data_IF_629382847447
#
_entry.id   IF_629382847447
#
_cell.length_a   1.000
_cell.length_b   1.000
_cell.length_c   1.000
_cell.angle_alpha   90.00
_cell.angle_beta   90.00
_cell.angle_gamma   90.00
#
_symmetry.space_group_name_H-M   'P 1'
#
loop_
_entity.id
_entity.type
_entity.pdbx_description
1 polymer ?
#
# COMPACT_ATOMS: atom_id res chain seq x y z
N UNK A 1 20.91 -3.04 23.26
CA UNK A 1 19.40 -3.24 23.47
C UNK A 1 19.00 -3.74 22.08
N UNK A 2 17.88 -4.81 22.69
CA UNK A 2 17.30 -5.14 21.93
C UNK A 2 16.43 -4.05 21.47
N UNK A 3 15.80 -4.15 20.09
CA UNK A 3 14.62 -3.27 19.34
C UNK A 3 13.69 -4.05 20.20
N UNK A 4 12.93 -3.45 21.14
CA UNK A 4 11.59 -3.90 20.94
C UNK A 4 10.60 -4.28 19.88
N UNK A 5 10.68 -5.72 19.72
CA UNK A 5 9.82 -6.53 18.55
C UNK A 5 8.33 -5.52 18.42
N UNK A 6 8.10 -4.73 17.17
CA UNK A 6 6.92 -4.10 16.96
C UNK A 6 6.41 -4.76 16.92
N UNK A 7 6.22 -6.51 16.70
CA UNK A 7 5.48 -7.44 16.47
C UNK A 7 4.56 -8.16 17.81
N UNK A 8 5.50 -7.65 18.64
CA UNK A 8 5.28 -8.61 20.23
C UNK A 8 3.46 -8.73 20.38
N UNK A 9 2.78 -7.64 20.48
CA UNK A 9 1.49 -7.65 20.61
C UNK A 9 0.75 -8.35 19.82
N UNK A 10 1.21 -9.24 18.13
CA UNK A 10 0.18 -9.80 17.77
C UNK A 10 0.70 -11.08 18.19
N UNK A 11 -0.79 -11.53 18.04
CA UNK A 11 -1.17 -13.08 18.02
C UNK A 11 -0.63 -13.90 16.25
N UNK A 12 -0.73 -15.17 16.69
CA UNK A 12 -0.18 -15.78 15.34
C UNK A 12 -0.96 -15.67 13.67
N UNK A 13 -2.46 -15.19 14.15
CA UNK A 13 -3.24 -15.04 13.21
C UNK A 13 -2.76 -13.65 12.42
N UNK A 14 -2.84 -12.89 13.38
CA UNK A 14 -2.70 -11.20 12.92
C UNK A 14 -1.27 -11.05 12.40
N UNK A 15 -0.10 -11.92 12.99
CA UNK A 15 1.25 -11.81 12.22
C UNK A 15 1.48 -12.61 10.95
N UNK A 16 0.59 -13.38 10.77
CA UNK A 16 0.78 -14.03 9.23
C UNK A 16 -0.20 -13.24 8.44
N UNK A 17 -1.02 -12.61 8.85
CA UNK A 17 -1.94 -11.34 8.15
C UNK A 17 -0.73 -10.34 7.85
N UNK A 18 -0.20 -9.73 8.64
CA UNK A 18 0.47 -8.99 8.34
C UNK A 18 1.82 -9.43 7.25
N UNK A 19 2.13 -10.63 7.87
CA UNK A 19 3.40 -11.13 6.65
C UNK A 19 2.66 -11.36 5.23
N UNK A 20 1.59 -11.64 5.04
CA UNK A 20 1.22 -12.00 3.68
C UNK A 20 0.55 -10.70 3.01
N UNK A 21 0.41 -9.52 3.69
CA UNK A 21 -0.44 -8.12 3.51
C UNK A 21 1.30 -7.70 2.46
N UNK A 22 2.58 -7.84 3.40
CA UNK A 22 3.98 -7.43 2.66
C UNK A 22 4.73 -7.85 2.15
N UNK A 23 4.33 -9.42 1.29
CA UNK A 23 4.76 -10.51 0.87
C UNK A 23 5.44 -10.08 -0.21
N UNK A 24 6.86 -10.05 -0.41
CA UNK A 24 7.42 -9.51 -1.65
C UNK A 24 8.02 -8.00 -1.72
N UNK A 25 7.38 -7.59 -0.86
CA UNK A 25 8.27 -6.08 -0.67
C UNK A 25 9.49 -5.87 0.25
N UNK A 26 10.15 -4.29 -0.68
CA UNK A 26 11.72 -4.71 -0.26
C UNK A 26 11.68 -4.22 1.21
N UNK A 27 10.73 -3.18 1.78
CA UNK A 27 10.43 -2.31 2.98
C UNK A 27 9.62 -2.25 3.55
N UNK A 28 9.49 -2.17 4.67
CA UNK A 28 8.14 -1.37 5.49
C UNK A 28 8.68 -0.43 6.73
N UNK A 29 8.44 0.93 5.93
CA UNK A 29 8.77 1.70 7.17
C UNK A 29 7.04 1.85 8.39
N UNK A 30 7.40 1.87 9.56
CA UNK A 30 6.11 2.02 10.34
C UNK A 30 5.34 1.54 10.18
N UNK A 31 5.44 -0.13 10.58
CA UNK A 31 5.23 -1.26 10.54
C UNK A 31 4.23 -1.46 11.70
N UNK A 32 4.40 -0.81 13.04
CA UNK A 32 4.02 -0.71 14.55
C UNK A 32 2.79 0.52 14.12
N UNK A 33 2.20 1.00 13.34
CA UNK A 33 0.95 1.21 13.02
C UNK A 33 -0.06 0.13 12.69
N UNK A 34 0.15 -0.63 11.53
CA UNK A 34 -0.27 -1.74 11.30
C UNK A 34 -0.85 -2.77 12.16
N UNK A 35 0.75 -3.33 12.72
CA UNK A 35 0.53 -4.19 14.11
C UNK A 35 -0.45 -3.02 15.05
N UNK A 36 -0.61 -2.29 15.41
CA UNK A 36 -1.71 -1.73 16.28
C UNK A 36 -2.91 -1.83 16.28
N UNK A 37 -3.27 -1.58 14.80
CA UNK A 37 -4.84 -1.73 13.96
C UNK A 37 -4.58 -3.18 14.16
N UNK A 38 -3.41 -3.79 13.84
CA UNK A 38 -4.62 -5.58 13.75
C UNK A 38 -4.41 -6.26 15.25
N UNK A 39 -3.75 -5.42 16.37
CA UNK A 39 -4.57 -5.99 17.69
C UNK A 39 -5.22 -5.20 18.00
N UNK A 40 -6.32 -4.51 17.45
CA UNK A 40 -7.53 -3.43 18.21
C UNK A 40 -7.31 -2.37 18.05
N UNK A 41 -6.00 -1.50 17.79
CA UNK A 41 -6.22 -0.08 17.96
C UNK A 41 -7.26 0.95 16.98
N UNK A 42 -7.72 1.89 16.98
CA UNK A 42 -8.52 2.49 15.82
C UNK A 42 -7.56 2.42 14.77
N UNK A 43 -7.98 2.03 13.45
CA UNK A 43 -7.30 2.83 12.27
C UNK A 43 -6.90 4.36 12.58
N UNK A 44 -6.72 5.29 11.59
CA UNK A 44 -6.53 7.15 11.43
C UNK A 44 -7.92 7.19 11.16
N UNK A 45 -8.90 6.13 10.40
CA UNK A 45 -10.36 6.50 10.12
C UNK A 45 -11.18 6.74 11.33
N UNK A 46 -10.63 5.94 12.16
CA UNK A 46 -11.24 5.90 14.04
C UNK A 46 -12.26 4.50 13.78
N UNK A 47 -11.75 3.41 12.74
CA UNK A 47 -12.46 2.11 12.46
C UNK A 47 -11.39 1.39 12.65
N UNK A 48 -11.89 -0.08 11.73
CA UNK A 48 -10.94 -1.35 12.14
C UNK A 48 -10.17 -1.63 10.68
N UNK A 49 -10.22 -0.79 9.64
CA UNK A 49 -10.12 -0.73 8.07
C UNK A 49 -8.56 0.02 7.99
N UNK A 50 -7.81 -1.14 7.66
CA UNK A 50 -6.31 -0.05 7.07
C UNK A 50 -6.71 0.43 5.60
N UNK A 51 -6.32 1.35 5.31
CA UNK A 51 -6.35 2.00 4.34
C UNK A 51 -4.62 2.25 3.77
N UNK A 52 -4.76 2.07 2.17
CA UNK A 52 -3.68 2.17 1.74
C UNK A 52 -3.76 3.05 0.15
N UNK A 53 -2.91 4.01 -0.08
CA UNK A 53 -3.10 4.56 -2.01
C UNK A 53 -2.04 3.94 -2.19
N UNK A 54 -2.01 3.92 -3.79
CA UNK A 54 -1.11 3.63 -4.67
C UNK A 54 -0.84 5.10 -5.48
N UNK A 55 -0.25 5.86 -5.89
CA UNK A 55 -0.25 6.64 -7.19
C UNK A 55 0.36 6.17 -8.92
N UNK A 56 -0.15 6.21 -9.38
CA UNK A 56 0.14 5.89 -10.74
C UNK A 56 0.37 6.99 -11.98
N UNK A 57 1.18 7.29 -12.66
CA UNK A 57 1.21 8.28 -13.70
C UNK A 57 0.75 8.08 -14.78
N UNK A 58 -0.04 8.14 -15.30
CA UNK A 58 -0.68 7.74 -16.63
C UNK A 58 0.62 8.63 -17.83
N UNK A 59 1.28 7.57 -18.59
CA UNK A 59 2.73 7.93 -19.08
C UNK A 59 2.87 7.47 -20.30
N UNK A 60 1.95 6.22 -20.28
CA UNK A 60 2.63 4.92 -21.77
C UNK A 60 1.50 4.38 -21.37
N UNK A 61 2.10 2.65 -21.93
CA UNK A 61 1.50 1.65 -22.03
C UNK A 61 2.08 1.06 -20.68
N UNK A 62 1.01 0.21 -19.76
CA UNK A 62 2.18 -0.25 -18.61
C UNK A 62 2.65 -1.65 -19.67
N UNK A 63 3.90 -1.74 -18.28
CA UNK A 63 4.91 -2.66 -18.71
C UNK A 63 4.48 -3.70 -17.26
N UNK A 64 5.71 -4.70 -17.67
CA UNK A 64 5.94 -5.94 -16.41
C UNK A 64 5.88 -5.60 -15.38
N UNK A 65 6.65 -4.62 -15.16
CA UNK A 65 6.74 -4.19 -13.44
C UNK A 65 5.37 -3.72 -12.82
N UNK A 66 4.28 -3.48 -13.76
CA UNK A 66 3.23 -3.29 -12.96
C UNK A 66 2.36 -4.15 -12.46
N UNK A 67 2.81 -5.55 -12.87
CA UNK A 67 2.60 -6.97 -12.55
C UNK A 67 2.78 -6.79 -10.53
N UNK A 68 4.30 -6.31 -10.39
CA UNK A 68 4.65 -6.72 -9.28
C UNK A 68 3.68 -5.77 -8.13
N UNK A 69 3.16 -4.04 -9.09
CA UNK A 69 2.19 -3.62 -7.84
C UNK A 69 1.26 -4.08 -7.83
N UNK A 70 -0.03 -4.63 -8.62
CA UNK A 70 -1.03 -5.47 -8.67
C UNK A 70 -0.83 -6.41 -7.71
N UNK A 71 0.15 -7.26 -7.44
CA UNK A 71 0.35 -8.51 -6.36
C UNK A 71 0.52 -7.82 -5.15
N UNK A 72 1.16 -6.69 -5.35
CA UNK A 72 0.95 -6.20 -3.60
C UNK A 72 -0.34 -5.50 -3.41
N UNK A 73 -0.86 -4.84 -3.91
CA UNK A 73 -2.11 -4.45 -4.05
C UNK A 73 -3.11 -5.45 -3.82
N UNK A 74 -3.12 -6.99 -4.57
CA UNK A 74 -3.66 -7.97 -4.76
C UNK A 74 -3.80 -8.80 -2.87
N UNK A 75 -2.57 -8.98 -2.43
CA UNK A 75 -1.99 -9.04 -1.64
C UNK A 75 -2.75 -8.35 -0.16
N UNK A 76 -2.53 -6.92 0.01
CA UNK A 76 -3.26 -6.19 0.93
C UNK A 76 -4.89 -6.33 0.77
N UNK A 77 -5.45 -6.47 -0.43
CA UNK A 77 -7.05 -6.60 -0.64
C UNK A 77 -7.35 -7.90 0.24
N UNK A 78 -6.66 -9.07 0.00
CA UNK A 78 -6.86 -10.48 0.35
C UNK A 78 -6.95 -10.36 1.64
N UNK A 79 -6.31 -9.27 2.60
CA UNK A 79 -6.29 -9.36 4.05
C UNK A 79 -7.08 -8.14 4.28
N UNK A 80 -8.03 -7.46 3.40
CA UNK A 80 -9.02 -6.57 3.85
C UNK A 80 -8.80 -5.05 4.20
N UNK A 81 -7.14 -4.48 3.23
CA UNK A 81 -7.31 -3.20 3.29
C UNK A 81 -7.91 -2.86 2.26
N UNK A 82 -8.32 -1.37 2.51
CA UNK A 82 -9.14 -0.68 1.18
C UNK A 82 -7.88 0.38 0.13
N UNK A 83 -7.65 -0.09 -0.73
CA UNK A 83 -6.26 0.40 -1.42
C UNK A 83 -7.36 1.38 -2.52
N UNK A 84 -6.88 2.34 -2.57
CA UNK A 84 -7.28 3.41 -3.29
C UNK A 84 -6.00 3.29 -4.52
N UNK A 85 -6.29 3.32 -5.82
CA UNK A 85 -5.43 4.11 -6.83
C UNK A 85 -5.82 5.12 -7.39
N UNK A 86 -5.33 5.89 -7.01
CA UNK A 86 -4.47 7.34 -7.96
C UNK A 86 -4.53 7.19 -8.98
N UNK A 87 -4.85 7.74 -10.08
CA UNK A 87 -4.73 7.98 -11.14
C UNK A 87 -4.11 9.23 -11.17
N UNK A 88 -3.07 9.58 -10.96
CA UNK A 88 -2.00 10.44 -10.95
C UNK A 88 -2.00 11.66 -12.35
N UNK A 89 -2.95 12.31 -13.06
CA UNK A 89 -3.10 12.51 -14.06
C UNK A 89 -2.72 14.10 -14.62
N UNK A 90 -2.57 14.82 -12.87
CA UNK A 90 -2.07 16.18 -12.82
C UNK A 90 -0.42 16.15 -12.21
N UNK A 91 0.00 15.12 -12.26
CA UNK A 91 1.50 14.79 -11.94
C UNK A 91 1.95 14.62 -13.45
N UNK A 92 1.54 13.59 -14.28
CA UNK A 92 2.29 13.09 -15.34
C UNK A 92 2.16 14.18 -16.39
N UNK A 93 0.92 15.29 -15.78
CA UNK A 93 0.95 17.03 -16.42
C UNK A 93 2.23 17.50 -16.68
N UNK A 94 2.22 17.90 -15.11
CA UNK A 94 3.26 18.62 -14.55
C UNK A 94 4.57 18.32 -14.81
N UNK A 95 4.63 16.77 -15.25
CA UNK A 95 5.92 15.69 -15.84
C UNK A 95 6.12 15.94 -17.34
N UNK A 96 5.22 16.65 -17.91
CA UNK A 96 5.53 16.79 -19.58
C UNK A 96 5.10 15.29 -20.53
N UNK A 97 4.59 14.26 -19.39
CA UNK A 97 3.72 12.73 -20.32
C UNK A 97 3.18 13.45 -21.13
N UNK A 98 3.08 12.69 -22.55
CA UNK A 98 2.37 12.98 -23.35
C UNK A 98 2.64 14.64 -23.99
N UNK A 99 3.27 15.42 -23.87
CA UNK A 99 3.59 16.38 -24.26
C UNK A 99 2.56 17.61 -23.71
N UNK A 100 2.53 17.40 -22.20
CA UNK A 100 1.39 18.41 -21.16
C UNK A 100 0.05 18.33 -21.90
N UNK A 101 -0.37 17.20 -22.63
CA UNK A 101 -1.58 17.29 -22.71
C UNK A 101 -2.67 16.27 -22.34
N UNK A 102 -3.57 17.16 -21.18
CA UNK A 102 -4.15 16.69 -20.48
C UNK A 102 -5.58 15.54 -21.15
N UNK A 103 -5.69 15.94 -22.57
CA UNK A 103 -6.74 14.74 -23.16
C UNK A 103 -6.30 13.15 -23.62
N UNK A 104 -4.73 13.23 -23.50
CA UNK A 104 -3.84 12.11 -23.57
C UNK A 104 -3.59 11.49 -22.56
N UNK A 105 -3.57 12.10 -21.71
CA UNK A 105 -3.16 11.43 -20.05
C UNK A 105 -4.35 11.00 -19.66
#
# INVERSE_FOLDING_TARGET
>A
MAADDPLASLNSVARAKLERMFANVDEVVGVEHVAAVLAGAPSHGGDDVLRAYIGLEPSGKAHLGYVILAETIRNMLAEGVNVLVLLADWHAWVNDKFGSDMAKI
#
